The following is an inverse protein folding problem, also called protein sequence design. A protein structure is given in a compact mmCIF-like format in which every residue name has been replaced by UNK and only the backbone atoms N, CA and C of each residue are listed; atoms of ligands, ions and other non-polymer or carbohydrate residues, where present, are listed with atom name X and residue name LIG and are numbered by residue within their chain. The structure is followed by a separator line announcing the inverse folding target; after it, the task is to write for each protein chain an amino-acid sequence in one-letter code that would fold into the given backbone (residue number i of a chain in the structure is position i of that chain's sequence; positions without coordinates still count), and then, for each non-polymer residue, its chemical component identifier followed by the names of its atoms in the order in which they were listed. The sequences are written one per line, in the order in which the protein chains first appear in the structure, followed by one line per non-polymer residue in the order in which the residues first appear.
data_IF_870952420168
#
_entry.id   IF_870952420168
#
_cell.length_a   1.000
_cell.length_b   1.000
_cell.length_c   1.000
_cell.angle_alpha   90.00
_cell.angle_beta   90.00
_cell.angle_gamma   90.00
#
_symmetry.space_group_name_H-M   'P 1'
#
loop_
_entity.id
_entity.type
_entity.pdbx_description
1 polymer ?
#
# COMPACT_ATOMS: atom_id res chain seq x y z
N UNK A 1 3.60 7.87 -18.48
CA UNK A 1 3.74 7.31 -17.11
C UNK A 1 2.64 6.00 -17.63
N UNK A 2 3.01 4.99 -17.51
CA UNK A 2 2.85 3.61 -17.48
C UNK A 2 1.13 3.90 -17.05
N UNK A 3 -0.36 3.41 -17.31
CA UNK A 3 -1.39 3.45 -16.80
C UNK A 3 -1.39 2.10 -16.19
N UNK A 4 -2.44 2.02 -14.84
CA UNK A 4 -2.40 0.36 -14.08
C UNK A 4 -2.78 -0.51 -15.30
N UNK A 5 -3.71 -0.31 -16.39
CA UNK A 5 -4.09 -1.03 -17.55
C UNK A 5 -3.01 -1.55 -18.07
N UNK A 6 -1.98 -1.03 -18.35
CA UNK A 6 -1.04 -1.65 -18.96
C UNK A 6 -0.09 -2.60 -18.60
N UNK A 7 -0.24 -2.95 -17.35
CA UNK A 7 0.25 -3.85 -16.07
C UNK A 7 -0.34 -5.02 -16.37
N UNK A 8 -1.95 -5.14 -16.44
CA UNK A 8 -2.72 -5.99 -15.92
C UNK A 8 -3.37 -6.35 -18.11
N UNK A 9 -3.78 -7.62 -17.76
CA UNK A 9 -4.82 -8.05 -18.60
C UNK A 9 -6.01 -8.57 -18.53
N UNK A 10 -6.70 -8.46 -19.44
CA UNK A 10 -8.04 -9.45 -18.93
C UNK A 10 -7.87 -11.07 -18.47
N UNK A 11 -6.93 -11.57 -19.14
CA UNK A 11 -6.27 -13.01 -18.68
C UNK A 11 -5.73 -12.97 -17.31
N UNK A 12 -5.67 -11.92 -16.49
CA UNK A 12 -4.95 -11.66 -15.52
C UNK A 12 -5.81 -11.28 -14.46
N UNK A 13 -6.80 -11.32 -14.79
CA UNK A 13 -7.95 -10.77 -13.74
C UNK A 13 -9.13 -12.07 -13.70
N UNK A 14 -8.89 -12.29 -12.21
CA UNK A 14 -9.50 -13.64 -12.04
C UNK A 14 -10.19 -13.17 -10.94
N UNK A 15 -12.15 -13.63 -11.13
CA UNK A 15 -13.05 -13.09 -10.09
C UNK A 15 -13.54 -14.47 -9.65
N UNK A 16 -13.87 -14.40 -8.31
CA UNK A 16 -14.40 -15.27 -7.25
C UNK A 16 -13.85 -16.73 -7.66
N UNK A 17 -12.31 -16.30 -7.11
CA UNK A 17 -11.26 -17.30 -6.94
C UNK A 17 -11.37 -18.22 -5.29
N UNK A 18 -11.31 -19.34 -5.75
CA UNK A 18 -11.44 -20.24 -4.42
C UNK A 18 -9.99 -20.02 -3.58
N UNK A 19 -9.67 -20.24 -2.41
CA UNK A 19 -8.51 -19.89 -1.46
C UNK A 19 -8.95 -20.54 -0.17
N UNK A 20 -8.66 -21.62 0.59
CA UNK A 20 -9.25 -21.89 2.08
C UNK A 20 -8.33 -20.99 3.23
N UNK A 21 -6.86 -20.67 2.34
CA UNK A 21 -6.00 -20.16 3.20
C UNK A 21 -5.41 -19.21 2.46
N UNK A 22 -4.48 -18.06 3.21
CA UNK A 22 -4.03 -16.65 3.11
C UNK A 22 -2.77 -17.28 2.03
N UNK A 23 -2.00 -18.36 2.23
CA UNK A 23 -1.04 -19.03 1.69
C UNK A 23 -1.83 -19.50 -0.09
N UNK A 24 -3.10 -19.62 -0.09
CA UNK A 24 -3.68 -20.47 -1.06
C UNK A 24 -4.27 -19.12 -1.72
N UNK A 25 -4.74 -17.86 -1.33
CA UNK A 25 -5.10 -16.68 -1.81
C UNK A 25 -3.59 -16.22 -2.55
N UNK A 26 -2.64 -16.27 -1.86
CA UNK A 26 -1.10 -15.51 -2.79
C UNK A 26 -0.77 -16.61 -3.64
N UNK A 27 -0.89 -17.86 -3.62
CA UNK A 27 -0.78 -18.94 -5.05
C UNK A 27 -1.47 -18.57 -6.06
N UNK A 28 -3.01 -18.31 -5.98
CA UNK A 28 -3.70 -18.18 -7.10
C UNK A 28 -3.59 -16.55 -7.18
N UNK A 29 -2.82 -15.67 -6.28
CA UNK A 29 -2.79 -14.27 -7.20
C UNK A 29 -1.47 -14.52 -7.72
N UNK A 30 -0.44 -15.52 -7.77
CA UNK A 30 0.92 -15.79 -8.27
C UNK A 30 0.57 -16.44 -9.49
N UNK A 31 -0.85 -17.09 -9.90
CA UNK A 31 -0.64 -18.02 -10.86
C UNK A 31 -0.84 -17.46 -12.09
N UNK A 32 -1.34 -16.26 -12.34
CA UNK A 32 -1.65 -15.26 -13.66
C UNK A 32 -0.41 -14.76 -14.13
N UNK A 33 0.95 -14.55 -13.25
CA UNK A 33 1.87 -13.54 -13.77
C UNK A 33 2.69 -14.85 -13.98
N UNK A 34 2.46 -16.60 -13.25
CA UNK A 34 3.99 -17.43 -13.87
C UNK A 34 2.85 -18.53 -15.21
N UNK A 35 1.57 -18.09 -15.25
CA UNK A 35 0.91 -18.39 -16.49
C UNK A 35 1.32 -17.70 -17.86
N UNK A 36 1.56 -16.49 -17.39
CA UNK A 36 2.30 -15.46 -18.69
C UNK A 36 3.39 -14.83 -18.64
N UNK A 37 3.90 -15.53 -18.22
CA UNK A 37 5.69 -15.67 -18.16
C UNK A 37 6.09 -14.26 -17.26
N UNK A 38 5.80 -13.79 -16.89
CA UNK A 38 6.08 -12.48 -15.54
C UNK A 38 6.85 -12.97 -14.93
N UNK A 39 6.73 -13.85 -14.03
CA UNK A 39 7.62 -14.14 -12.88
C UNK A 39 7.48 -16.14 -12.63
N UNK A 40 8.90 -16.47 -12.05
CA UNK A 40 8.80 -17.76 -11.89
C UNK A 40 8.03 -18.02 -10.42
N UNK A 41 7.54 -19.36 -10.31
CA UNK A 41 6.79 -19.53 -9.39
C UNK A 41 7.57 -19.18 -8.04
N UNK A 42 8.75 -19.66 -8.24
CA UNK A 42 10.01 -19.18 -7.28
C UNK A 42 9.81 -17.59 -6.58
N UNK A 43 9.27 -16.64 -7.01
CA UNK A 43 8.54 -15.37 -6.47
C UNK A 43 7.45 -15.54 -5.88
N UNK A 44 5.93 -16.53 -6.43
CA UNK A 44 5.16 -16.66 -5.59
C UNK A 44 5.52 -17.31 -4.29
N UNK A 45 6.23 -18.03 -4.13
CA UNK A 45 6.79 -18.43 -2.59
C UNK A 45 7.77 -17.78 -1.91
N UNK A 46 8.54 -16.98 -2.74
CA UNK A 46 9.09 -15.29 -1.85
C UNK A 46 8.12 -14.39 -1.33
N UNK A 47 6.68 -14.14 -1.99
CA UNK A 47 5.48 -13.76 -1.41
C UNK A 47 5.17 -14.02 -0.23
N UNK A 48 4.75 -15.49 -0.16
CA UNK A 48 4.66 -16.48 1.08
C UNK A 48 5.52 -16.14 2.03
N UNK A 49 6.51 -16.63 1.87
CA UNK A 49 8.33 -16.73 2.89
C UNK A 49 7.80 -15.28 3.86
N UNK A 50 7.80 -13.83 2.47
CA UNK A 50 7.74 -13.05 3.54
C UNK A 50 6.64 -12.40 4.72
N UNK A 51 5.44 -13.29 4.25
CA UNK A 51 4.40 -12.65 5.02
C UNK A 51 4.46 -13.91 6.21
N UNK A 52 5.12 -15.49 6.18
CA UNK A 52 5.37 -16.33 7.41
C UNK A 52 6.45 -15.28 8.35
N UNK A 53 7.24 -14.45 7.28
CA UNK A 53 8.63 -13.88 8.52
C UNK A 53 8.00 -12.85 9.12
N UNK A 54 6.91 -11.66 8.75
CA UNK A 54 7.04 -10.26 8.89
C UNK A 54 5.25 -10.86 9.10
N UNK A 55 4.55 -10.98 9.34
CA UNK A 55 3.36 -11.36 9.53
C UNK A 55 2.49 -10.66 8.41
N UNK A 56 1.22 -10.56 8.56
CA UNK A 56 0.29 -10.22 7.56
C UNK A 56 0.62 -8.81 6.54
N UNK A 57 1.87 -8.19 6.59
CA UNK A 57 2.28 -6.54 6.25
C UNK A 57 1.33 -6.45 4.81
N UNK A 58 1.30 -7.20 4.14
CA UNK A 58 0.63 -6.98 2.78
C UNK A 58 -0.78 -6.88 2.63
N UNK A 59 -1.22 -7.05 3.98
CA UNK A 59 -3.23 -6.32 4.24
C UNK A 59 -2.74 -5.07 4.32
N UNK A 60 -3.29 -4.40 3.66
CA UNK A 60 -2.94 -3.09 4.08
C UNK A 60 -4.00 -1.82 3.73
N UNK A 61 -5.29 -2.61 3.70
CA UNK A 61 -6.39 -1.64 3.99
C UNK A 61 -7.62 -2.77 3.81
N UNK A 62 -8.49 -2.69 4.27
CA UNK A 62 -9.85 -3.19 4.19
C UNK A 62 -10.20 -3.82 3.48
N UNK A 63 -10.01 -5.89 3.72
CA UNK A 63 -10.74 -6.84 2.92
C UNK A 63 -9.21 -6.93 1.66
N UNK A 64 -8.22 -6.00 1.29
CA UNK A 64 -7.33 -5.60 0.58
C UNK A 64 -5.84 -6.06 1.01
N UNK A 65 -5.54 -7.20 0.03
CA UNK A 65 -3.95 -7.32 0.32
C UNK A 65 -3.46 -7.48 -0.84
N UNK A 66 -1.97 -6.73 -1.18
CA UNK A 66 -1.20 -6.12 -1.98
C UNK A 66 -0.01 -7.41 -1.58
N UNK A 67 -0.32 -8.36 -2.51
CA UNK A 67 1.00 -9.11 -2.88
C UNK A 67 2.30 -9.47 -3.16
N UNK A 68 3.50 -8.64 -2.99
CA UNK A 68 4.93 -8.36 -3.48
C UNK A 68 5.49 -9.21 -2.71
N UNK A 69 6.73 -9.10 -3.46
CA UNK A 69 8.50 -9.53 -2.76
C UNK A 69 9.09 -8.03 -3.53
N UNK A 70 10.63 -8.65 -2.82
CA UNK A 70 11.62 -7.80 -3.77
C UNK A 70 11.84 -8.63 -4.73
N UNK A 71 12.36 -7.49 -6.38
CA UNK A 71 12.96 -7.84 -7.41
C UNK A 71 13.91 -8.86 -6.94
N UNK A 72 13.61 -10.04 -7.89
CA UNK A 72 15.01 -10.79 -8.29
C UNK A 72 15.03 -11.61 -9.99
N UNK A 73 15.83 -12.66 -9.63
CA UNK A 73 15.79 -13.09 -11.02
C UNK A 73 14.65 -13.94 -11.49
N UNK A 74 13.90 -14.32 -11.31
CA UNK A 74 12.86 -14.73 -10.93
C UNK A 74 11.65 -14.25 -11.33
N UNK A 75 11.63 -12.67 -11.61
CA UNK A 75 10.97 -11.75 -12.08
C UNK A 75 11.58 -11.17 -13.37
N UNK A 76 10.81 -11.61 -14.88
CA UNK A 76 11.41 -11.17 -16.46
C UNK A 76 11.08 -9.70 -16.71
N UNK A 77 9.08 -10.25 -16.06
CA UNK A 77 8.77 -8.43 -16.38
C UNK A 77 8.54 -7.49 -15.76
N UNK A 78 8.20 -6.61 -15.72
CA UNK A 78 6.70 -6.02 -14.93
C UNK A 78 5.40 -6.32 -15.32
N UNK A 79 4.36 -6.41 -14.22
CA UNK A 79 3.43 -7.00 -14.33
C UNK A 79 2.32 -7.58 -13.21
N UNK A 80 0.71 -7.35 -13.40
CA UNK A 80 0.29 -7.42 -12.11
C UNK A 80 -0.68 -8.74 -12.62
N UNK A 81 -1.24 -8.61 -10.99
CA UNK A 81 -2.40 -9.72 -11.62
C UNK A 81 -3.43 -9.19 -10.52
N UNK A 82 -5.24 -9.27 -10.70
CA UNK A 82 -6.01 -8.63 -9.96
C UNK A 82 -6.83 -10.22 -9.83
N UNK A 83 -6.81 -10.59 -8.79
CA UNK A 83 -7.62 -11.64 -8.04
C UNK A 83 -8.99 -11.12 -6.96
N UNK A 84 -10.21 -11.32 -7.35
CA UNK A 84 -11.34 -11.35 -5.89
C UNK A 84 -11.72 -12.72 -5.88
N UNK A 85 -11.47 -13.04 -4.37
CA UNK A 85 -12.18 -14.14 -3.68
C UNK A 85 -13.15 -14.35 -3.72
N UNK A 86 -13.73 -15.77 -3.70
CA UNK A 86 -15.17 -16.04 -3.73
C UNK A 86 -15.75 -15.70 -2.42
N UNK A 87 -14.73 -16.43 -1.60
CA UNK A 87 -15.15 -16.50 -0.14
C UNK A 87 -13.78 -15.27 0.61
N UNK A 88 -14.23 -14.39 1.73
CA UNK A 88 -13.14 -13.51 2.28
C UNK A 88 -12.25 -14.79 3.31
N UNK A 89 -11.18 -14.29 2.85
CA UNK A 89 -10.33 -14.92 3.69
C UNK A 89 -9.45 -14.29 5.04
N UNK A 90 -9.19 -14.97 6.22
CA UNK A 90 -8.40 -14.42 7.14
C UNK A 90 -6.62 -14.35 7.08
N UNK A 91 -6.21 -13.48 7.25
CA UNK A 91 -4.76 -13.28 6.84
C UNK A 91 -4.05 -13.46 8.33
N UNK A 92 -4.96 -12.92 9.47
CA UNK A 92 -4.45 -12.76 10.74
C UNK A 92 -4.11 -11.16 11.02
N UNK A 93 -4.74 -9.97 10.13
CA UNK A 93 -4.56 -8.81 10.03
C UNK A 93 -5.99 -8.40 11.48
N UNK A 94 -5.58 -8.08 12.03
CA UNK A 94 -6.01 -7.53 12.73
C UNK A 94 -7.71 -6.76 13.02
N UNK A 95 -7.32 -5.64 11.77
CA UNK A 95 -8.60 -4.83 11.82
C UNK A 95 -9.22 -4.80 10.40
N UNK A 96 -8.07 -5.20 9.47
CA UNK A 96 -8.64 -4.99 7.59
C UNK A 96 -8.91 -6.47 7.26
N UNK A 97 -8.93 -8.02 7.90
CA UNK A 97 -9.63 -9.21 7.96
C UNK A 97 -10.99 -9.11 7.85
N UNK A 98 -11.85 -9.51 6.88
CA UNK A 98 -11.25 -10.66 5.69
C UNK A 98 -10.77 -10.27 5.08
N UNK A 99 -9.63 -10.62 3.91
CA UNK A 99 -9.41 -10.33 2.49
C UNK A 99 -10.57 -10.73 1.65
N UNK A 100 -10.71 -9.75 0.77
CA UNK A 100 -11.83 -10.48 -0.43
C UNK A 100 -11.22 -9.85 -1.68
N UNK A 101 -9.96 -9.23 -2.29
CA UNK A 101 -9.59 -8.80 -3.04
C UNK A 101 -7.45 -9.18 -2.73
N UNK A 102 -7.34 -9.57 -3.86
CA UNK A 102 -5.42 -9.93 -3.88
C UNK A 102 -5.48 -9.46 -5.03
N UNK A 103 -3.93 -8.29 -4.98
CA UNK A 103 -3.47 -7.81 -6.12
C UNK A 103 -2.11 -8.19 -6.08
N UNK A 104 -1.44 -8.94 -7.15
CA UNK A 104 0.04 -9.56 -6.97
C UNK A 104 0.72 -8.56 -7.90
N UNK A 105 1.90 -8.01 -7.45
CA UNK A 105 2.80 -7.21 -8.61
C UNK A 105 4.23 -7.99 -8.20
N UNK A 106 4.74 -7.60 -9.65
CA UNK A 106 6.17 -8.22 -9.78
C UNK A 106 6.89 -6.97 -10.82
N UNK A 107 7.77 -6.75 -10.11
CA UNK A 107 8.24 -5.32 -10.52
C UNK A 107 9.73 -5.93 -11.23
N UNK A 108 10.38 -5.52 -12.25
CA UNK A 108 11.77 -5.69 -12.29
C UNK A 108 12.72 -4.67 -11.72
N UNK A 109 12.39 -3.22 -11.99
CA UNK A 109 12.64 -2.08 -10.77
C UNK A 109 11.67 -1.35 -10.23
N UNK A 110 12.34 -0.41 -9.13
CA UNK A 110 11.82 0.43 -8.21
C UNK A 110 10.74 1.13 -8.55
N UNK A 111 11.26 2.05 -10.00
CA UNK A 111 10.45 3.13 -10.77
C UNK A 111 9.38 2.40 -10.77
N UNK A 112 8.95 1.76 -11.90
CA UNK A 112 8.09 0.96 -12.58
C UNK A 112 6.74 0.43 -11.25
N UNK A 113 7.67 -0.31 -9.90
CA UNK A 113 6.37 -0.74 -9.21
C UNK A 113 6.28 0.79 -8.12
N UNK A 114 6.70 1.87 -8.03
CA UNK A 114 6.49 3.01 -7.62
C UNK A 114 5.22 3.79 -8.32
N UNK A 115 4.90 3.92 -9.60
CA UNK A 115 4.09 4.12 -10.02
C UNK A 115 2.68 3.04 -10.41
N UNK A 116 3.13 1.94 -10.62
CA UNK A 116 1.70 1.11 -10.26
C UNK A 116 0.92 1.68 -8.68
N UNK A 117 1.75 1.18 -7.81
CA UNK A 117 1.53 1.34 -6.49
C UNK A 117 0.35 2.83 -6.02
N UNK A 118 1.03 3.87 -6.58
CA UNK A 118 0.55 5.22 -6.75
C UNK A 118 -1.48 5.25 -7.33
N UNK A 119 -1.26 4.38 -8.32
CA UNK A 119 -2.47 4.58 -9.34
C UNK A 119 -3.48 3.56 -8.47
N UNK A 120 -3.12 2.37 -7.73
CA UNK A 120 -3.73 1.52 -6.76
C UNK A 120 -4.12 2.43 -5.92
N UNK A 121 -3.08 2.38 -5.32
CA UNK A 121 -3.76 3.18 -3.84
C UNK A 121 -4.79 4.52 -3.77
N UNK A 122 -4.84 5.20 -5.09
CA UNK A 122 -5.92 6.23 -5.77
C UNK A 122 -6.99 5.42 -5.60
N UNK A 123 -6.80 4.67 -6.95
CA UNK A 123 -8.45 3.63 -7.12
C UNK A 123 -9.28 2.73 -5.45
N UNK A 124 -8.38 2.37 -4.53
CA UNK A 124 -8.82 1.70 -3.52
C UNK A 124 -9.30 3.11 -2.88
N UNK A 125 -8.45 3.80 -2.43
CA UNK A 125 -9.02 4.72 -1.39
C UNK A 125 -9.60 5.75 -1.93
N UNK A 126 -10.57 5.25 -3.05
CA UNK A 126 -12.25 6.33 -3.70
C UNK A 126 -12.81 5.28 -3.09
N UNK A 127 -13.82 5.23 -2.37
CA UNK A 127 -14.95 4.45 -2.00
C UNK A 127 -15.91 4.53 -3.17
N UNK A 128 -16.38 5.12 -3.72
CA UNK A 128 -17.05 4.79 -4.95
C UNK A 128 -16.30 3.80 -6.19
N UNK A 129 -15.04 4.22 -6.73
CA UNK A 129 -14.50 3.23 -7.25
C UNK A 129 -14.26 1.91 -7.13
N UNK A 130 -13.55 2.06 -5.72
CA UNK A 130 -14.17 0.25 -4.86
C UNK A 130 -14.72 -0.04 -4.64
N UNK A 131 -16.26 0.49 -4.65
CA UNK A 131 -17.32 -0.54 -4.13
C UNK A 131 -18.05 -0.85 -6.14
N UNK A 132 -17.95 0.00 -7.01
CA UNK A 132 -17.46 -0.41 -8.33
C UNK A 132 -16.83 -1.60 -9.16
N UNK A 133 -15.70 -1.22 -8.19
CA UNK A 133 -14.54 -3.09 -8.76
C UNK A 133 -14.96 -3.97 -7.77
N UNK A 134 -15.44 -4.19 -6.51
CA UNK A 134 -16.04 -5.05 -5.82
C UNK A 134 -17.19 -6.10 -6.08
N UNK A 135 -18.48 -4.89 -7.25
CA UNK A 135 -19.58 -4.98 -7.72
C UNK A 135 -18.83 -5.66 -9.37
N UNK A 136 -17.97 -5.80 -9.71
CA UNK A 136 -17.59 -6.07 -11.34
C UNK A 136 -17.81 -7.65 -11.17
N UNK A 137 -18.72 -8.02 -12.53
CA UNK A 137 -18.76 -9.18 -12.88
C UNK A 137 -17.62 -9.37 -14.19
N UNK A 138 -17.12 -8.98 -14.60
CA UNK A 138 -16.22 -9.49 -15.28
C UNK A 138 -14.89 -8.96 -15.58
N UNK A 139 -13.43 -9.58 -15.65
CA UNK A 139 -12.89 -8.93 -16.38
C UNK A 139 -12.45 -7.63 -17.18
N UNK A 140 -13.26 -7.36 -18.44
CA UNK A 140 -13.45 -6.37 -19.00
C UNK A 140 -13.77 -4.64 -18.08
N UNK A 141 -14.90 -5.08 -17.46
CA UNK A 141 -15.50 -4.26 -16.76
C UNK A 141 -14.17 -3.78 -15.42
N UNK A 142 -13.68 -4.15 -14.36
CA UNK A 142 -12.39 -4.50 -14.04
C UNK A 142 -11.43 -3.57 -14.80
N UNK A 143 -11.29 -4.41 -16.05
CA UNK A 143 -9.74 -3.44 -16.87
C UNK A 143 -10.69 -1.57 -16.98
N UNK A 144 -12.07 -1.81 -17.36
CA UNK A 144 -12.99 -0.49 -17.87
C UNK A 144 -12.63 0.75 -16.18
N UNK A 145 -12.69 0.16 -15.28
CA UNK A 145 -12.82 0.63 -14.06
C UNK A 145 -11.67 1.01 -13.75
N UNK A 146 -10.54 0.19 -13.87
CA UNK A 146 -9.24 0.73 -13.34
C UNK A 146 -8.24 1.60 -14.64
N UNK A 147 -8.72 2.23 -16.15
CA UNK A 147 -8.39 3.27 -17.01
C UNK A 147 -9.45 4.46 -16.65
N UNK A 148 -11.01 4.23 -16.38
CA UNK A 148 -11.58 5.55 -16.02
C UNK A 148 -10.77 6.30 -15.57
N UNK A 149 -10.96 7.67 -15.95
CA UNK A 149 -9.79 8.63 -14.84
C UNK A 149 -11.51 9.88 -14.46
N UNK A 150 -11.68 9.22 -13.11
CA UNK A 150 -12.74 10.13 -11.96
C UNK A 150 -13.16 11.89 -12.55
N UNK A 151 -14.04 11.79 -13.24
CA UNK A 151 -14.47 13.23 -13.25
C UNK A 151 -15.00 13.58 -12.01
N UNK A 152 -13.88 14.58 -11.32
CA UNK A 152 -14.37 14.97 -10.15
C UNK A 152 -15.67 16.02 -9.90
N UNK A 153 -16.44 15.81 -8.99
CA UNK A 153 -17.01 16.77 -8.61
C UNK A 153 -16.29 17.07 -7.31
N UNK A 154 -16.70 18.56 -7.28
CA UNK A 154 -16.17 19.47 -6.48
C UNK A 154 -17.54 20.35 -5.44
N UNK A 155 -16.86 20.22 -4.27
CA UNK A 155 -17.74 20.57 -3.18
C UNK A 155 -16.75 20.86 -1.68
N UNK A 156 -17.20 22.77 -1.62
CA UNK A 156 -16.19 23.55 -1.05
C UNK A 156 -15.77 23.66 0.52
N UNK A 157 -14.65 24.42 0.39
CA UNK A 157 -14.14 24.60 2.25
C UNK A 157 -14.65 24.83 3.10
N UNK A 158 -14.61 24.98 4.24
CA UNK A 158 -14.77 25.39 5.56
C UNK A 158 -13.10 26.11 6.35
N UNK A 159 -13.40 27.16 7.09
CA UNK A 159 -12.46 27.87 8.08
C UNK A 159 -12.84 27.42 9.30
N UNK A 160 -10.85 27.65 9.65
CA UNK A 160 -10.66 27.67 11.08
C UNK A 160 -11.05 28.60 11.93
N UNK A 161 -10.55 29.08 13.07
CA UNK A 161 -9.20 28.08 14.09
C UNK A 161 -9.83 27.97 15.51
N UNK A 162 -8.54 27.71 16.29
CA UNK A 162 -8.33 27.03 18.04
C UNK A 162 -7.25 26.61 17.77
N UNK A 163 -6.26 27.94 18.65
CA UNK A 163 -4.89 28.12 19.32
C UNK A 163 -4.73 27.31 20.76
N UNK A 164 -3.38 26.41 21.00
CA UNK A 164 -3.06 25.72 22.28
C UNK A 164 -1.65 26.05 21.85
N UNK A 165 -1.12 25.20 22.83
CA UNK A 165 -0.13 26.06 23.30
C UNK A 165 1.67 25.25 22.81
N UNK A 166 2.37 26.26 22.25
CA UNK A 166 3.87 25.15 21.90
C UNK A 166 4.51 24.83 22.89
N UNK A 167 5.38 23.90 22.24
CA UNK A 167 6.03 22.75 23.04
C UNK A 167 7.77 22.66 21.95
N UNK A 168 8.72 23.48 22.77
CA UNK A 168 9.76 23.62 21.67
C UNK A 168 10.41 22.90 20.60
N UNK A 169 10.73 23.68 19.84
CA UNK A 169 11.06 22.61 18.62
C UNK A 169 12.36 21.97 18.31
N UNK A 170 12.48 20.37 18.35
CA UNK A 170 13.48 19.71 18.50
C UNK A 170 13.93 20.21 16.58
N UNK A 171 15.19 20.56 16.37
CA UNK A 171 16.02 20.59 15.06
C UNK A 171 15.17 19.65 13.98
N UNK A 172 14.54 20.08 13.54
CA UNK A 172 13.69 19.19 12.28
C UNK A 172 14.34 18.89 10.92
N UNK A 173 14.36 17.90 10.60
CA UNK A 173 15.21 17.04 9.19
C UNK A 173 14.12 17.84 8.01
N UNK A 174 12.32 17.62 8.38
CA UNK A 174 11.68 17.62 7.69
C UNK A 174 11.57 16.39 6.92
N UNK A 175 11.80 15.31 7.42
CA UNK A 175 11.71 14.22 6.78
C UNK A 175 10.97 13.14 7.66
N UNK A 176 9.70 12.37 6.79
CA UNK A 176 9.33 11.21 7.30
C UNK A 176 9.33 10.28 6.75
N UNK A 177 9.84 9.32 7.02
CA UNK A 177 10.05 7.78 6.87
C UNK A 177 8.66 7.23 6.50
N UNK A 178 8.77 6.24 5.22
CA UNK A 178 7.37 5.21 5.97
C UNK A 178 8.01 3.84 5.59
N UNK A 179 8.25 3.17 6.35
CA UNK A 179 8.61 1.78 6.60
C UNK A 179 7.86 0.91 6.10
N UNK A 180 8.61 -0.55 5.55
CA UNK A 180 7.91 -1.92 5.35
C UNK A 180 8.80 -2.55 5.43
N UNK A 181 8.09 -4.36 5.72
CA UNK A 181 9.02 -5.27 6.24
C UNK A 181 10.43 -5.75 5.08
N UNK A 182 9.69 -5.98 3.84
CA UNK A 182 10.90 -6.18 3.11
C UNK A 182 10.55 -5.15 1.76
N UNK A 183 11.23 -4.67 1.56
CA UNK A 183 11.10 -3.56 -0.05
C UNK A 183 10.91 -2.22 0.60
N UNK A 184 10.17 -2.27 -0.74
CA UNK A 184 9.46 -0.63 -0.91
C UNK A 184 7.81 -0.89 -1.15
N UNK A 185 7.44 -1.49 -1.28
CA UNK A 185 5.73 -1.76 -1.84
C UNK A 185 4.57 -1.66 -0.91
N UNK A 186 4.34 -1.91 0.44
CA UNK A 186 3.45 -1.31 1.70
C UNK A 186 3.81 0.16 1.72
N UNK A 187 5.47 0.36 2.12
CA UNK A 187 5.29 1.72 2.27
C UNK A 187 5.37 2.78 1.36
N UNK A 188 5.34 2.56 -0.09
CA UNK A 188 4.77 3.68 -1.09
C UNK A 188 3.06 3.52 -1.31
N UNK A 189 2.30 2.79 -0.55
CA UNK A 189 1.00 3.00 -0.65
C UNK A 189 0.81 4.19 0.64
N UNK A 190 1.27 3.59 2.00
CA UNK A 190 1.28 4.65 2.82
C UNK A 190 1.92 6.02 2.65
N UNK A 191 2.96 6.32 1.73
CA UNK A 191 3.70 7.30 1.11
C UNK A 191 2.83 8.38 0.66
N UNK A 192 2.17 7.72 -0.34
CA UNK A 192 1.45 8.36 -1.45
C UNK A 192 0.07 8.66 -0.94
N UNK A 193 -0.68 8.34 0.62
CA UNK A 193 -1.86 8.52 1.29
C UNK A 193 -1.25 9.72 1.93
N UNK A 194 -0.26 10.03 2.63
CA UNK A 194 1.09 10.70 3.53
C UNK A 194 0.45 12.11 2.51
N UNK A 195 1.41 11.76 1.41
CA UNK A 195 1.72 13.13 0.47
C UNK A 195 0.42 13.33 -0.10
N UNK A 196 -0.76 13.23 0.30
CA UNK A 196 -2.03 13.45 -0.52
C UNK A 196 -2.45 14.19 0.43
N UNK A 197 -2.33 13.78 2.19
CA UNK A 197 -2.67 14.81 3.26
C UNK A 197 -1.69 15.93 3.69
N UNK A 198 -0.51 15.99 3.25
CA UNK A 198 0.16 17.15 3.41
C UNK A 198 0.02 18.33 1.96
N UNK A 199 -0.16 17.27 0.99
CA UNK A 199 -0.73 18.41 -0.17
C UNK A 199 -2.50 19.01 0.45
N UNK A 200 -3.49 18.18 1.26
CA UNK A 200 -4.18 19.08 1.46
C UNK A 200 -3.84 20.14 2.31
N UNK A 201 -3.00 20.16 3.39
CA UNK A 201 -2.37 21.01 4.15
C UNK A 201 -1.37 22.51 3.89
N UNK A 202 -0.88 21.94 2.51
CA UNK A 202 -0.10 22.76 2.23
C UNK A 202 1.21 22.34 2.60
N UNK A 203 1.48 21.67 3.25
CA UNK A 203 2.99 21.14 4.19
C UNK A 203 3.78 20.58 2.54
N UNK A 204 3.27 20.49 1.47
CA UNK A 204 3.80 19.23 0.73
C UNK A 204 5.39 19.67 0.25
N UNK A 205 5.21 21.37 0.29
CA UNK A 205 6.94 21.68 -0.15
C UNK A 205 7.76 21.89 0.92
N UNK A 206 7.49 21.06 1.83
CA UNK A 206 8.22 21.75 3.39
C UNK A 206 8.70 20.18 3.62
N UNK A 207 8.03 19.50 3.30
CA UNK A 207 8.44 17.74 4.41
C UNK A 207 8.54 16.79 3.39
N UNK A 208 9.78 16.16 3.25
CA UNK A 208 9.96 15.20 2.52
C UNK A 208 9.61 13.69 3.24
N UNK A 209 8.99 12.72 2.43
CA UNK A 209 8.69 11.48 2.14
C UNK A 209 9.39 10.32 1.68
N UNK A 210 10.35 9.87 2.26
CA UNK A 210 10.42 8.72 1.85
C UNK A 210 10.24 7.55 2.53
N UNK A 211 10.07 6.16 1.22
CA UNK A 211 9.71 5.08 1.62
C UNK A 211 11.13 4.77 1.62
N UNK A 212 11.21 3.29 2.75
CA UNK A 212 12.43 2.07 3.09
C UNK A 212 11.80 0.81 3.80
N UNK A 213 12.69 -0.03 3.69
CA UNK A 213 12.70 -1.28 4.18
C UNK A 213 13.20 -1.31 5.63
N UNK A 214 12.73 -2.21 6.57
CA UNK A 214 12.99 -1.69 7.79
C UNK A 214 14.44 -2.12 8.22
N UNK A 215 15.10 -2.60 7.33
CA UNK A 215 17.10 -2.87 7.46
C UNK A 215 17.37 -1.45 7.24
N UNK A 216 17.25 -0.84 6.66
CA UNK A 216 17.28 1.00 5.97
C UNK A 216 16.71 1.46 6.48
N UNK A 217 15.69 1.33 7.19
CA UNK A 217 14.81 2.49 7.99
C UNK A 217 15.82 2.37 9.57
N UNK A 218 16.49 1.71 9.69
CA UNK A 218 17.36 1.76 11.12
C UNK A 218 18.58 2.49 11.45
N UNK A 219 19.36 2.24 9.80
CA UNK A 219 20.35 2.95 9.80
C UNK A 219 19.85 5.09 9.18
N UNK A 220 18.71 4.92 8.97
CA UNK A 220 18.37 6.60 8.72
C UNK A 220 17.61 6.87 9.70
N UNK A 221 16.89 6.54 10.49
CA UNK A 221 15.81 6.53 11.83
C UNK A 221 16.30 8.23 12.32
N UNK A 222 17.52 8.26 12.69
CA UNK A 222 17.73 9.39 13.53
C UNK A 222 17.80 10.67 12.18
N UNK A 223 17.52 10.53 10.97
CA UNK A 223 17.35 11.98 10.35
C UNK A 223 15.84 12.32 9.96
N UNK A 224 14.96 11.05 10.66
CA UNK A 224 13.87 11.10 10.58
C UNK A 224 13.22 11.94 11.66
N UNK A 225 12.51 12.55 11.24
CA UNK A 225 11.25 13.33 12.32
C UNK A 225 10.40 12.60 12.96
N UNK A 226 9.97 11.51 12.16
CA UNK A 226 8.74 10.77 12.17
C UNK A 226 8.74 9.42 11.08
N UNK A 227 8.38 8.08 11.90
CA UNK A 227 8.40 6.96 11.01
C UNK A 227 6.93 6.70 11.15
N UNK A 228 6.12 6.18 9.86
CA UNK A 228 4.99 5.82 9.86
C UNK A 228 5.16 4.41 9.09
N UNK A 229 4.01 3.42 10.03
CA UNK A 229 4.22 2.16 9.56
C UNK A 229 3.22 1.52 10.16
N UNK A 230 3.09 0.06 9.26
CA UNK A 230 2.08 -1.33 9.95
C UNK A 230 2.72 -1.61 11.23
N UNK A 231 1.41 -2.09 12.18
CA UNK A 231 1.71 -2.36 13.55
C UNK A 231 2.60 -3.65 13.73
N UNK A 232 2.77 -4.62 12.47
CA UNK A 232 4.05 -5.79 12.54
C UNK A 232 5.26 -5.14 12.27
N UNK A 233 5.40 -4.37 11.53
CA UNK A 233 6.85 -3.59 10.82
C UNK A 233 7.06 -3.03 12.02
N UNK A 234 6.18 -1.82 13.05
CA UNK A 234 6.82 -1.11 14.37
C UNK A 234 7.29 -2.45 14.99
N UNK A 235 6.69 -3.79 15.70
CA UNK A 235 7.18 -4.31 16.21
C UNK A 235 8.64 -5.23 16.24
N UNK A 236 9.16 -4.91 14.98
CA UNK A 236 10.53 -5.77 14.10
C UNK A 236 11.09 -4.73 14.33
N UNK A 237 10.38 -3.04 13.80
CA UNK A 237 11.71 -1.99 13.96
C UNK A 237 11.75 -1.62 15.42
N UNK A 238 11.17 -2.11 16.40
CA UNK A 238 11.93 -1.71 17.73
C UNK A 238 11.91 -0.44 17.81
N UNK A 239 12.95 0.06 19.14
CA UNK A 239 12.80 1.39 19.34
C UNK A 239 14.05 1.88 18.66
N UNK A 240 13.87 2.94 17.44
CA UNK A 240 15.21 3.46 16.83
C UNK A 240 15.12 4.91 17.33
N UNK A 241 14.73 5.34 18.66
CA UNK A 241 15.29 6.60 18.99
C UNK A 241 14.33 7.84 18.24
N UNK A 242 13.45 7.74 17.70
CA UNK A 242 12.35 8.05 17.30
C UNK A 242 10.67 8.15 16.81
N UNK A 243 9.77 8.72 17.26
CA UNK A 243 8.41 8.48 16.89
C UNK A 243 8.30 7.69 15.66
N UNK A 244 7.47 6.42 16.37
CA UNK A 244 6.89 5.34 15.49
C UNK A 244 5.28 5.33 15.66
N UNK A 245 5.10 5.69 14.80
CA UNK A 245 2.88 5.89 14.46
C UNK A 245 2.82 4.47 13.50
N UNK A 246 1.73 4.22 14.23
CA UNK A 246 1.06 2.79 13.45
C UNK A 246 -0.29 3.37 13.13
N UNK A 247 -0.39 2.70 11.34
CA UNK A 247 -1.49 3.26 10.86
C UNK A 247 -1.74 1.56 10.10
N UNK A 248 -2.77 1.66 10.14
CA UNK A 248 -3.96 0.40 9.96
C UNK A 248 -4.29 0.14 8.64
N UNK A 249 -5.30 1.42 8.31
CA UNK A 249 -5.62 1.39 6.63
C UNK A 249 -4.84 2.42 5.84
N UNK A 250 -3.60 2.34 5.12
CA UNK A 250 -3.20 2.65 4.64
C UNK A 250 -3.28 2.99 3.44
N UNK A 251 -5.04 3.44 2.94
CA UNK A 251 -5.57 3.68 2.00
C UNK A 251 -6.78 4.75 2.77
N UNK A 252 -6.52 5.25 4.32
CA UNK A 252 -6.91 6.32 4.84
C UNK A 252 -6.61 7.29 5.20
N UNK A 253 -7.08 8.27 4.24
CA UNK A 253 -6.40 9.55 4.85
C UNK A 253 -6.71 10.19 6.20
N UNK A 254 -7.55 10.17 6.63
CA UNK A 254 -8.50 10.80 7.83
C UNK A 254 -7.75 10.00 8.90
N UNK A 255 -6.78 8.31 8.65
CA UNK A 255 -6.34 8.15 9.65
C UNK A 255 -4.94 8.33 9.95
N UNK A 256 -4.18 8.82 8.47
CA UNK A 256 -2.95 9.70 8.29
C UNK A 256 -3.14 10.99 8.78
N UNK A 257 -4.13 11.39 8.75
CA UNK A 257 -4.41 12.85 8.67
C UNK A 257 -4.44 13.30 10.74
N UNK A 258 -5.07 12.28 10.88
CA UNK A 258 -5.09 12.09 12.87
C UNK A 258 -3.51 11.48 13.02
N UNK A 259 -2.93 10.81 12.84
CA UNK A 259 -1.60 10.37 13.53
C UNK A 259 -0.47 11.48 12.87
N UNK A 260 -0.44 12.42 12.19
CA UNK A 260 -0.08 13.68 11.42
C UNK A 260 0.01 14.74 12.97
N UNK A 261 -1.46 14.98 13.05
CA UNK A 261 -2.33 15.96 13.73
C UNK A 261 -1.80 15.65 15.47
N UNK A 262 -1.64 14.13 16.02
CA UNK A 262 -1.05 13.80 17.05
C UNK A 262 0.38 14.05 17.10
N UNK A 263 0.66 13.77 16.22
CA UNK A 263 2.43 13.82 16.01
C UNK A 263 2.99 14.96 15.67
N UNK A 264 2.68 16.38 15.47
CA UNK A 264 2.78 17.98 15.31
C UNK A 264 2.06 18.52 16.44
N UNK A 265 1.03 17.88 16.76
CA UNK A 265 0.34 18.84 18.00
C UNK A 265 -0.79 20.11 16.97
N UNK A 266 -1.44 19.13 16.28
CA UNK A 266 -2.34 20.31 15.51
C UNK A 266 -3.47 19.75 15.52
#
# INVERSE_FOLDING_TARGET
MAELAELLSEDRVVLDASAATWQDAIKVAGRPLEQDGIAEPAYTESMIANVESNGPYIVVAPGFAFAHARSSSAVHRTGMSWVRLAHPVEFGHKTNDPVTLVVALAATDAGAHTAAMAQLAKVLGDPARRSALDAATTPAEVMNLLGATPTAAQTPAATSPGSGAAQTPAKTNNLILTVCGNGLGTSLFLKNTLEQVLQTWGWAPFITVEATDTISAKGKAKSADLILTSGEIARTLGDVGVPVKVIDNFTSTAEVDDALRDSYDV
#
